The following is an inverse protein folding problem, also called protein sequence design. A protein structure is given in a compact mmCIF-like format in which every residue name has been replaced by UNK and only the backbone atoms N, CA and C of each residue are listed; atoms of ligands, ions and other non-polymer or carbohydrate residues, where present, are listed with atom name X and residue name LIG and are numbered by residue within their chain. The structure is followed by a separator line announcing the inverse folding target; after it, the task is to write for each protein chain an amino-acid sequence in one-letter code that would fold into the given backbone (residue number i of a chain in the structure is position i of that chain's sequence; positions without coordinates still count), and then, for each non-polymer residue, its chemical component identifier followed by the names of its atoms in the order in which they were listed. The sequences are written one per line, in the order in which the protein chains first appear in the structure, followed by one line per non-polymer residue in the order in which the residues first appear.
data_IF_625544631943
#
_entry.id   IF_625544631943
#
_cell.length_a   1.000
_cell.length_b   1.000
_cell.length_c   1.000
_cell.angle_alpha   90.00
_cell.angle_beta   90.00
_cell.angle_gamma   90.00
#
_symmetry.space_group_name_H-M   'P 1'
#
loop_
_entity.id
_entity.type
_entity.pdbx_description
1 polymer ?
#
# COMPACT_ATOMS: atom_id res chain seq x y z
N UNK A 1 9.71 12.66 -19.37
CA UNK A 1 8.55 13.55 -19.46
C UNK A 1 7.82 12.45 -18.48
N UNK A 2 7.50 12.85 -17.50
CA UNK A 2 6.72 12.01 -16.25
C UNK A 2 5.19 12.37 -16.53
N UNK A 3 4.63 11.28 -17.02
CA UNK A 3 3.26 11.59 -17.03
C UNK A 3 2.42 11.80 -15.98
N UNK A 4 1.53 12.80 -15.86
CA UNK A 4 0.35 12.94 -15.28
C UNK A 4 -0.55 11.83 -14.54
N UNK A 5 -0.43 12.20 -12.83
CA UNK A 5 -0.91 10.52 -12.62
C UNK A 5 -2.29 11.29 -12.53
N UNK A 6 -3.43 10.02 -12.83
CA UNK A 6 -4.89 10.73 -12.33
C UNK A 6 -5.00 9.20 -11.68
N UNK A 7 -5.57 10.01 -10.58
CA UNK A 7 -6.71 9.31 -9.25
C UNK A 7 -8.06 9.60 -9.14
N UNK A 8 -8.98 8.74 -9.13
CA UNK A 8 -10.15 9.20 -8.64
C UNK A 8 -9.82 10.14 -7.39
N UNK A 9 -10.63 10.64 -6.90
CA UNK A 9 -11.34 10.96 -5.82
C UNK A 9 -11.03 10.23 -4.57
N UNK A 10 -11.80 8.72 -4.61
CA UNK A 10 -11.64 7.80 -3.46
C UNK A 10 -10.27 7.32 -3.22
N UNK A 11 -9.43 6.80 -4.42
CA UNK A 11 -8.33 6.30 -4.28
C UNK A 11 -7.56 7.61 -4.01
N UNK A 12 -7.66 8.49 -4.15
CA UNK A 12 -6.63 9.89 -3.84
C UNK A 12 -6.86 9.29 -1.72
N UNK A 13 -8.58 9.68 -1.54
CA UNK A 13 -8.68 9.84 -0.53
C UNK A 13 -7.93 8.24 0.62
N UNK A 14 -8.07 7.28 -0.16
CA UNK A 14 -7.99 6.09 0.48
C UNK A 14 -6.19 5.90 0.67
N UNK A 15 -5.30 6.76 -0.08
CA UNK A 15 -3.81 6.94 -0.25
C UNK A 15 -3.32 8.19 1.20
N UNK A 16 -4.42 8.90 1.30
CA UNK A 16 -4.11 10.04 2.26
C UNK A 16 -4.41 9.07 3.57
N UNK A 17 -5.44 8.64 3.60
CA UNK A 17 -5.75 7.91 5.08
C UNK A 17 -5.10 6.79 5.41
N UNK A 18 -3.95 5.82 4.17
CA UNK A 18 -3.37 5.21 4.50
C UNK A 18 -2.13 5.45 5.12
N UNK A 19 -1.47 6.47 4.38
CA UNK A 19 -0.32 7.64 4.68
C UNK A 19 -0.61 7.84 6.22
N UNK A 20 -2.15 8.67 6.49
CA UNK A 20 -1.95 8.88 7.69
C UNK A 20 -1.74 7.46 9.03
N UNK A 21 -2.47 6.74 8.74
CA UNK A 21 -2.27 5.22 9.53
C UNK A 21 -0.90 4.94 9.84
N UNK A 22 -0.40 4.87 8.54
CA UNK A 22 1.17 4.35 8.63
C UNK A 22 2.06 5.09 9.37
N UNK A 23 2.10 6.17 9.05
CA UNK A 23 2.70 7.27 10.70
C UNK A 23 2.01 7.28 11.59
N UNK A 24 1.41 6.82 12.05
CA UNK A 24 0.65 6.94 13.47
C UNK A 24 1.05 5.76 14.30
N UNK A 25 0.92 4.62 13.25
CA UNK A 25 0.74 2.94 13.32
C UNK A 25 2.44 2.56 13.22
N UNK A 26 3.36 3.09 12.55
CA UNK A 26 4.57 2.82 12.58
C UNK A 26 5.49 2.62 13.61
N UNK A 27 5.46 3.14 14.67
CA UNK A 27 5.76 3.30 15.92
C UNK A 27 5.96 1.94 16.79
N UNK A 28 4.39 2.10 16.90
CA UNK A 28 3.89 0.61 17.41
C UNK A 28 4.27 -0.55 16.97
N UNK A 29 3.92 -0.68 15.64
CA UNK A 29 4.42 -1.66 14.89
C UNK A 29 5.99 -2.34 15.12
N UNK A 30 7.34 -1.51 14.81
CA UNK A 30 8.35 -1.49 15.63
C UNK A 30 8.69 -1.86 16.66
N UNK A 31 7.78 -1.72 17.70
CA UNK A 31 8.21 -2.04 18.91
C UNK A 31 7.43 -3.32 19.64
N UNK A 32 6.09 -3.53 18.57
CA UNK A 32 5.40 -4.66 18.56
C UNK A 32 6.04 -6.26 18.34
N UNK A 33 6.78 -5.35 16.96
CA UNK A 33 7.50 -6.82 16.25
C UNK A 33 8.75 -6.98 16.19
N UNK A 34 9.37 -6.19 16.38
CA UNK A 34 10.40 -6.10 17.08
C UNK A 34 10.92 -4.94 18.42
N UNK A 35 10.71 -5.32 18.92
CA UNK A 35 10.69 -5.05 20.51
C UNK A 35 12.38 -4.46 20.41
N UNK A 36 13.61 -5.34 20.38
CA UNK A 36 14.89 -5.52 20.32
C UNK A 36 15.82 -4.37 19.05
N UNK A 37 16.38 -3.48 19.62
CA UNK A 37 17.10 -2.82 18.39
C UNK A 37 18.06 -3.81 17.87
N UNK A 38 17.00 -4.49 16.94
CA UNK A 38 18.41 -5.29 15.28
C UNK A 38 18.47 -4.42 14.59
N UNK A 39 19.34 -4.40 13.43
CA UNK A 39 19.43 -4.33 12.26
C UNK A 39 18.26 -4.16 11.30
N UNK A 40 17.49 -5.33 11.63
CA UNK A 40 15.94 -5.99 10.93
C UNK A 40 15.12 -4.65 10.90
N UNK A 41 15.23 -4.53 12.48
CA UNK A 41 14.17 -2.59 12.93
C UNK A 41 14.69 -1.75 11.75
N UNK A 42 15.38 -1.20 12.07
CA UNK A 42 16.12 -0.15 11.00
C UNK A 42 15.79 -0.66 9.98
N UNK A 43 15.60 -1.43 9.28
CA UNK A 43 15.88 -2.11 7.66
C UNK A 43 14.22 -1.57 7.64
N UNK A 44 13.24 -2.39 8.45
CA UNK A 44 11.71 -2.19 8.16
C UNK A 44 11.28 -0.81 8.45
N UNK A 45 11.82 -0.30 9.51
CA UNK A 45 11.73 1.42 9.44
C UNK A 45 11.99 2.13 8.14
N UNK A 46 13.34 1.78 7.72
CA UNK A 46 13.78 2.54 6.39
C UNK A 46 12.59 2.26 5.41
N UNK A 47 12.12 1.03 5.26
CA UNK A 47 11.15 0.23 4.23
C UNK A 47 9.36 1.01 4.42
N UNK A 48 9.03 1.37 5.57
CA UNK A 48 8.20 2.11 6.20
C UNK A 48 8.62 3.54 5.41
N UNK A 49 9.30 3.98 5.91
CA UNK A 49 9.74 5.63 5.44
C UNK A 49 9.68 5.85 4.18
N UNK A 50 10.37 4.73 3.40
CA UNK A 50 10.32 5.10 1.71
C UNK A 50 9.30 4.22 1.18
N UNK A 51 8.20 3.81 1.26
CA UNK A 51 6.65 3.62 1.00
C UNK A 51 6.15 4.77 0.88
N UNK A 52 6.26 5.09 2.66
CA UNK A 52 5.71 6.69 2.74
C UNK A 52 5.77 7.87 1.91
N UNK A 53 7.22 7.72 1.71
CA UNK A 53 7.77 8.91 1.04
C UNK A 53 6.96 8.73 -0.62
N UNK A 54 7.23 7.34 -1.36
CA UNK A 54 6.31 7.55 -2.49
C UNK A 54 5.20 7.40 -2.46
N UNK A 55 4.29 7.06 -1.72
CA UNK A 55 2.92 7.48 -1.50
C UNK A 55 2.83 9.15 -1.66
N UNK A 56 3.38 9.80 -0.32
CA UNK A 56 2.71 11.40 -0.57
C UNK A 56 3.91 12.29 -1.56
N UNK A 57 4.88 11.41 -2.35
CA UNK A 57 5.16 11.65 -3.98
C UNK A 57 3.79 11.51 -4.98
N UNK A 58 3.99 10.51 -5.08
CA UNK A 58 2.67 10.41 -5.94
C UNK A 58 1.12 10.96 -5.29
N UNK A 59 0.68 11.03 -4.30
CA UNK A 59 -0.25 12.37 -4.03
C UNK A 59 -0.18 13.43 -4.48
N UNK A 60 0.86 14.01 -4.07
CA UNK A 60 1.23 15.21 -4.78
C UNK A 60 1.60 15.67 -6.45
N UNK A 61 2.06 14.46 -6.70
CA UNK A 61 1.98 14.78 -8.38
C UNK A 61 0.52 14.23 -9.14
N UNK A 62 -0.48 13.94 -8.54
CA UNK A 62 -1.74 13.30 -8.76
C UNK A 62 -2.53 14.41 -9.34
N UNK A 63 -3.31 13.96 -10.19
CA UNK A 63 -4.32 14.58 -10.50
C UNK A 63 -5.87 13.94 -9.94
N UNK A 64 -6.07 14.90 -9.20
CA UNK A 64 -7.86 14.27 -9.38
C UNK A 64 -8.75 14.41 -10.17
N UNK A 65 -9.47 13.56 -10.75
CA UNK A 65 -10.07 13.08 -12.30
C UNK A 65 -11.80 12.99 -11.79
N UNK A 66 -12.57 13.59 -12.15
CA UNK A 66 -13.90 12.55 -12.27
C UNK A 66 -14.05 11.77 -13.09
N UNK A 67 -12.83 10.86 -13.94
CA UNK A 67 -13.12 9.46 -14.40
C UNK A 67 -12.91 8.65 -13.57
N UNK A 68 -13.36 7.30 -13.90
CA UNK A 68 -13.61 5.91 -13.14
C UNK A 68 -11.73 5.35 -14.05
N UNK A 69 -10.60 6.66 -13.35
CA UNK A 69 -9.14 5.78 -13.67
C UNK A 69 -9.04 5.05 -12.26
N UNK A 70 -9.49 3.84 -12.34
CA UNK A 70 -10.09 2.81 -11.39
C UNK A 70 -8.68 2.18 -10.66
N UNK A 71 -7.97 2.42 -11.41
CA UNK A 71 -6.48 1.52 -10.50
C UNK A 71 -5.25 2.04 -10.75
N UNK A 72 -4.51 2.32 -9.58
CA UNK A 72 -3.40 3.06 -9.79
C UNK A 72 -2.64 2.25 -10.91
N UNK A 73 -1.32 3.02 -11.16
CA UNK A 73 -0.28 2.31 -11.85
C UNK A 73 0.76 1.52 -11.21
N UNK A 74 0.43 0.59 -10.15
CA UNK A 74 1.24 0.34 -9.15
C UNK A 74 0.32 -0.57 -8.21
N UNK A 75 0.67 -1.54 -7.64
CA UNK A 75 0.04 -2.45 -6.33
C UNK A 75 0.97 -1.35 -5.27
N UNK A 76 -0.55 -1.59 -4.53
CA UNK A 76 -0.48 -0.88 -2.46
C UNK A 76 -1.00 -1.77 -2.52
N UNK A 77 -0.76 -1.26 -0.87
CA UNK A 77 -2.18 -1.59 0.17
C UNK A 77 -3.25 -1.44 -0.05
N UNK A 78 -3.86 -2.89 0.25
CA UNK A 78 -5.43 -2.57 -0.31
C UNK A 78 -5.42 -3.72 -1.48
N UNK A 79 -4.45 -3.43 -2.41
CA UNK A 79 -4.41 -4.12 -3.96
C UNK A 79 -4.80 -5.92 -4.20
N UNK A 80 -5.75 -6.05 -4.82
CA UNK A 80 -5.80 -7.66 -4.74
C UNK A 80 -5.26 -7.99 -6.40
N UNK A 81 -3.75 -9.08 -6.69
CA UNK A 81 -3.43 -9.23 -7.33
C UNK A 81 -3.09 -10.97 -7.58
N UNK A 82 -3.22 -11.15 -9.16
CA UNK A 82 -3.13 -11.92 -9.59
C UNK A 82 -1.31 -12.58 -9.96
N UNK A 83 -0.98 -13.76 -9.18
CA UNK A 83 0.18 -14.22 -9.34
C UNK A 83 0.09 -15.47 -10.37
N UNK A 84 0.95 -15.53 -11.37
CA UNK A 84 1.09 -17.07 -12.41
C UNK A 84 2.29 -17.23 -11.40
N UNK A 85 2.27 -18.79 -11.22
CA UNK A 85 3.15 -20.15 -11.63
C UNK A 85 4.07 -20.32 -12.67
N UNK A 86 5.08 -20.19 -13.03
CA UNK A 86 5.51 -20.10 -14.04
C UNK A 86 5.53 -21.68 -14.61
N UNK A 87 5.87 -22.29 -12.93
CA UNK A 87 6.26 -24.28 -13.38
C UNK A 87 5.25 -25.19 -13.40
N UNK A 88 3.60 -24.22 -13.46
CA UNK A 88 2.47 -25.31 -13.33
C UNK A 88 1.03 -24.24 -13.51
N UNK A 89 1.73 -23.07 -14.32
CA UNK A 89 0.44 -22.00 -14.59
C UNK A 89 -0.66 -22.12 -13.62
N UNK A 90 -0.35 -22.45 -12.85
CA UNK A 90 -1.53 -22.02 -11.52
C UNK A 90 -1.54 -20.50 -11.13
N UNK A 91 -3.21 -19.73 -11.44
CA UNK A 91 -2.87 -18.63 -10.89
C UNK A 91 -3.44 -18.44 -9.64
N UNK A 92 -3.14 -17.68 -8.79
CA UNK A 92 -3.18 -17.21 -7.31
C UNK A 92 -3.63 -15.73 -6.82
N UNK A 93 -4.60 -15.76 -6.45
CA UNK A 93 -4.93 -14.06 -6.14
C UNK A 93 -4.91 -13.86 -4.21
N UNK A 94 -4.07 -12.81 -4.43
CA UNK A 94 -3.36 -12.31 -2.89
C UNK A 94 -3.79 -10.67 -2.63
N UNK A 95 -4.00 -10.96 -1.52
CA UNK A 95 -4.83 -9.03 -1.25
C UNK A 95 -2.85 -8.73 -0.21
N UNK A 96 -2.50 -7.61 -0.99
CA UNK A 96 -1.83 -6.97 -0.27
C UNK A 96 -2.68 -6.04 0.83
N UNK A 97 -1.92 -6.54 2.55
CA UNK A 97 -2.75 -6.21 3.61
C UNK A 97 -1.90 -5.18 4.02
N UNK A 98 -1.77 -4.10 5.01
CA UNK A 98 -0.96 -3.85 5.91
C UNK A 98 -0.77 -4.96 7.08
N UNK A 99 0.70 -4.67 7.60
CA UNK A 99 0.75 -5.62 8.87
C UNK A 99 0.52 -6.10 10.09
N UNK A 100 -0.35 -4.75 9.63
CA UNK A 100 -1.23 -4.49 11.30
C UNK A 100 -2.72 -3.99 10.67
N UNK A 101 -3.43 -4.79 9.83
CA UNK A 101 -5.10 -5.47 9.57
C UNK A 101 -5.07 -7.23 10.14
N UNK A 102 -5.57 -6.79 11.16
CA UNK A 102 -5.74 -8.20 11.63
C UNK A 102 -6.70 -9.01 11.02
N UNK A 103 -7.81 -8.38 10.20
CA UNK A 103 -8.33 -8.99 9.04
C UNK A 103 -8.16 -8.42 8.02
N UNK A 104 -8.56 -9.66 6.51
CA UNK A 104 -8.74 -9.11 5.44
C UNK A 104 -10.38 -8.33 5.31
N UNK A 105 -10.91 -7.17 4.98
CA UNK A 105 -12.26 -6.82 5.31
C UNK A 105 -13.17 -7.64 4.37
N UNK A 106 -13.82 -8.29 4.42
CA UNK A 106 -14.79 -9.17 3.85
C UNK A 106 -15.52 -8.46 3.19
N UNK A 107 -15.38 -7.67 2.38
CA UNK A 107 -15.91 -6.64 1.47
C UNK A 107 -15.91 -7.10 0.19
N UNK A 108 -14.98 -8.21 -0.08
CA UNK A 108 -14.53 -8.06 -1.66
C UNK A 108 -14.87 -9.46 -2.26
N UNK A 109 -16.22 -10.07 -0.99
CA UNK A 109 -17.17 -11.17 -2.05
C UNK A 109 -18.00 -10.39 -2.46
N UNK A 110 -18.45 -10.51 -3.78
CA UNK A 110 -19.20 -9.92 -4.91
C UNK A 110 -19.90 -11.08 -5.86
#
# INVERSE_FOLDING_TARGET
MAGKVMLSQNTYDSLVQQVHELEERKTQLLEEFFPEAFNERAQLKSLFDDYIGHLQSLIKKSQITSGTSDKPPFVLVGSEVEVMDLADNSLESFVIVAPFQDTIDGNMAS
#
